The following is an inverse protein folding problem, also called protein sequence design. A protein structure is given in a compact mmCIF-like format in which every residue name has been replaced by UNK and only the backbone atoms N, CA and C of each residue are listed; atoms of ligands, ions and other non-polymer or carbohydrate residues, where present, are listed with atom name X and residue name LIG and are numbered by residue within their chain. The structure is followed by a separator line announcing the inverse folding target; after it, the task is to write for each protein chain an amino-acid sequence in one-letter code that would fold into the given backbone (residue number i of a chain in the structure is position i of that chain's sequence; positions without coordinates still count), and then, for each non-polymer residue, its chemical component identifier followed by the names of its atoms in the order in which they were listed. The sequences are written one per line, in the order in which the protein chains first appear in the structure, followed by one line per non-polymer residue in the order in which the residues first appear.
data_IF_516220135245
#
_entry.id   IF_516220135245
#
_cell.length_a   1.000
_cell.length_b   1.000
_cell.length_c   1.000
_cell.angle_alpha   90.00
_cell.angle_beta   90.00
_cell.angle_gamma   90.00
#
_symmetry.space_group_name_H-M   'P 1'
#
loop_
_entity.id
_entity.type
_entity.pdbx_description
1 polymer ?
#
# COMPACT_ATOMS: atom_id res chain seq x y z
N UNK A 1 19.66 -66.46 41.61
CA UNK A 1 20.03 -66.43 40.44
C UNK A 1 18.72 -65.19 40.24
N UNK A 2 19.75 -64.39 39.86
CA UNK A 2 18.61 -62.53 40.06
C UNK A 2 18.59 -61.88 38.28
N UNK A 3 17.13 -62.38 37.86
CA UNK A 3 17.15 -61.82 36.89
C UNK A 3 16.75 -60.22 36.70
N UNK A 4 17.62 -59.70 36.48
CA UNK A 4 17.84 -57.73 36.47
C UNK A 4 16.61 -57.62 35.34
N UNK A 5 15.43 -56.55 35.86
CA UNK A 5 14.65 -55.85 34.81
C UNK A 5 15.37 -54.84 33.96
N UNK A 6 14.93 -54.69 33.06
CA UNK A 6 15.78 -53.28 32.31
C UNK A 6 14.64 -52.59 31.91
N UNK A 7 14.87 -51.22 32.61
CA UNK A 7 13.65 -50.42 32.21
C UNK A 7 14.06 -49.61 30.98
N UNK A 8 13.48 -49.29 30.51
CA UNK A 8 13.74 -48.90 29.03
C UNK A 8 12.76 -47.69 29.10
N UNK A 9 13.30 -46.78 29.50
CA UNK A 9 12.73 -45.23 29.28
C UNK A 9 12.81 -44.55 27.82
N UNK A 10 11.45 -44.82 27.56
CA UNK A 10 11.47 -43.91 25.91
C UNK A 10 11.28 -42.16 26.37
N UNK A 11 12.34 -41.82 26.31
CA UNK A 11 12.09 -40.10 26.30
C UNK A 11 11.18 -39.72 24.78
N UNK A 12 10.50 -39.22 25.10
CA UNK A 12 9.39 -38.79 23.79
C UNK A 12 9.92 -37.18 23.45
N UNK A 13 10.65 -37.30 22.68
CA UNK A 13 11.22 -35.99 21.99
C UNK A 13 9.80 -35.12 21.25
N UNK A 14 9.17 -34.62 22.25
CA UNK A 14 7.58 -33.16 21.22
C UNK A 14 8.84 -32.42 20.50
N UNK A 15 8.74 -32.77 19.25
CA UNK A 15 9.60 -31.40 18.67
C UNK A 15 8.53 -31.08 18.25
N UNK A 16 8.00 -29.44 18.76
CA UNK A 16 7.15 -28.87 18.68
C UNK A 16 7.59 -27.98 17.55
N UNK A 17 6.92 -27.97 16.52
CA UNK A 17 7.41 -27.27 15.47
C UNK A 17 6.29 -25.66 15.57
N UNK A 18 6.91 -24.95 15.84
CA UNK A 18 6.09 -23.47 16.31
C UNK A 18 5.90 -23.31 14.75
N UNK A 19 5.29 -23.63 14.14
CA UNK A 19 4.33 -22.91 12.62
C UNK A 19 4.62 -21.44 12.87
N UNK A 20 5.62 -20.35 12.77
CA UNK A 20 5.44 -19.17 12.63
C UNK A 20 5.18 -18.93 11.11
N UNK A 21 3.62 -18.68 11.30
CA UNK A 21 2.98 -18.24 9.75
C UNK A 21 3.26 -17.06 9.87
N UNK A 22 4.20 -16.79 8.96
CA UNK A 22 5.47 -15.88 8.56
C UNK A 22 3.63 -14.83 7.24
N UNK A 23 3.07 -14.35 8.14
CA UNK A 23 2.25 -13.63 7.22
C UNK A 23 3.19 -12.38 7.07
N UNK A 24 3.49 -12.32 5.65
CA UNK A 24 4.37 -11.66 5.09
C UNK A 24 3.46 -10.53 4.78
N UNK A 25 4.10 -9.53 5.98
CA UNK A 25 3.17 -7.88 6.04
C UNK A 25 4.38 -7.72 4.47
N UNK A 26 3.44 -7.19 3.77
CA UNK A 26 3.86 -6.52 2.56
C UNK A 26 3.37 -5.17 2.34
N UNK A 27 3.41 -4.31 3.70
CA UNK A 27 3.25 -3.72 3.89
C UNK A 27 4.25 -3.07 3.69
N UNK A 28 5.15 -2.01 3.39
CA UNK A 28 6.84 -1.46 3.80
C UNK A 28 7.51 -1.50 5.19
N UNK A 29 7.94 -2.54 5.65
CA UNK A 29 8.69 -2.67 6.71
C UNK A 29 10.12 -1.78 6.48
N UNK A 30 9.96 -0.09 6.31
CA UNK A 30 11.21 0.92 6.18
C UNK A 30 11.25 1.85 6.81
N UNK A 31 11.81 3.06 6.26
CA UNK A 31 12.14 4.26 6.84
C UNK A 31 11.37 4.84 6.74
N UNK A 32 10.85 5.74 8.04
CA UNK A 32 10.01 6.57 8.26
C UNK A 32 10.18 8.08 7.45
N UNK A 33 9.33 8.16 6.40
CA UNK A 33 9.81 9.64 6.09
C UNK A 33 8.76 10.84 6.09
N UNK A 34 8.68 12.02 6.14
CA UNK A 34 7.60 13.00 5.43
C UNK A 34 8.28 13.83 4.36
N UNK A 35 8.09 13.20 3.46
CA UNK A 35 8.37 13.59 1.61
C UNK A 35 7.90 15.06 1.31
N UNK A 36 8.08 15.88 0.37
CA UNK A 36 8.17 16.78 -0.09
C UNK A 36 6.14 17.13 -0.46
N UNK A 37 5.98 15.91 -0.58
CA UNK A 37 4.50 15.75 -1.53
C UNK A 37 3.24 15.45 -0.75
N UNK A 38 4.08 15.21 0.73
CA UNK A 38 3.09 15.33 2.22
C UNK A 38 2.87 16.25 3.01
N UNK A 39 1.59 16.76 3.05
CA UNK A 39 1.40 18.44 3.88
C UNK A 39 0.76 17.60 5.65
N UNK A 40 0.89 18.25 6.12
CA UNK A 40 0.52 17.32 7.52
C UNK A 40 -0.36 18.76 8.08
N UNK A 41 -1.61 18.92 8.61
CA UNK A 41 -1.86 19.88 9.63
C UNK A 41 -2.36 19.25 10.71
N UNK A 42 -1.88 19.14 12.05
CA UNK A 42 -2.02 18.73 13.19
C UNK A 42 -3.44 19.46 14.04
N UNK A 43 -3.47 20.55 13.89
CA UNK A 43 -4.39 21.34 14.30
C UNK A 43 -6.28 20.86 13.80
N UNK A 44 -5.93 20.61 12.22
CA UNK A 44 -7.25 20.22 11.64
C UNK A 44 -7.39 18.53 11.58
N UNK A 45 -6.56 17.92 11.64
CA UNK A 45 -6.27 16.38 11.78
C UNK A 45 -6.31 16.12 10.33
N UNK A 46 -5.71 16.77 9.59
CA UNK A 46 -5.67 16.40 8.35
C UNK A 46 -4.43 16.22 7.54
N UNK A 47 -4.57 15.67 6.42
CA UNK A 47 -2.97 15.60 5.63
C UNK A 47 -3.20 15.10 4.08
N UNK A 48 -2.53 16.24 3.01
CA UNK A 48 -2.65 16.04 1.70
C UNK A 48 -1.77 15.05 1.44
N UNK A 49 -1.50 14.28 0.41
CA UNK A 49 -0.59 13.72 -0.74
C UNK A 49 -1.23 13.95 -1.72
N UNK A 50 0.12 14.60 -2.44
CA UNK A 50 0.40 14.85 -3.70
C UNK A 50 0.74 13.84 -4.74
N UNK A 51 0.31 13.35 -5.32
CA UNK A 51 0.68 11.86 -5.87
C UNK A 51 0.55 12.12 -7.52
N UNK A 52 1.72 12.15 -8.26
CA UNK A 52 1.74 12.52 -9.80
C UNK A 52 2.32 10.94 -10.46
N UNK A 53 1.24 10.64 -11.09
CA UNK A 53 1.81 9.64 -12.31
C UNK A 53 2.41 9.56 -12.97
N UNK A 54 3.42 8.94 -13.10
CA UNK A 54 4.28 8.75 -14.39
C UNK A 54 5.26 9.82 -14.25
N UNK A 55 5.61 9.96 -13.03
CA UNK A 55 6.89 10.69 -12.08
C UNK A 55 8.05 10.99 -13.01
N UNK A 56 8.73 9.51 -13.11
CA UNK A 56 10.01 9.15 -13.72
C UNK A 56 9.86 7.97 -14.39
N UNK A 57 11.30 7.26 -15.06
CA UNK A 57 10.49 6.19 -15.71
C UNK A 57 10.94 4.94 -14.97
N UNK A 58 10.86 5.03 -13.61
CA UNK A 58 10.81 3.76 -12.54
C UNK A 58 9.81 2.80 -13.28
N UNK A 59 9.67 1.67 -13.56
CA UNK A 59 8.80 0.67 -13.44
C UNK A 59 7.80 1.32 -14.90
N UNK A 60 9.07 1.20 -15.93
CA UNK A 60 8.46 1.64 -17.22
C UNK A 60 7.50 3.16 -16.94
N UNK A 61 7.52 4.06 -16.08
CA UNK A 61 6.73 4.85 -15.77
C UNK A 61 5.15 4.95 -15.07
N UNK A 62 5.05 3.56 -14.85
CA UNK A 62 3.95 3.02 -14.35
C UNK A 62 4.54 3.20 -12.68
N UNK A 63 4.29 4.33 -12.07
CA UNK A 63 4.53 4.93 -11.34
C UNK A 63 3.48 6.07 -10.27
N UNK A 64 3.56 6.22 -9.16
CA UNK A 64 3.12 7.53 -8.43
C UNK A 64 4.52 8.30 -7.21
N UNK A 65 4.65 9.22 -7.91
CA UNK A 65 6.21 9.75 -7.62
C UNK A 65 7.47 9.19 -7.32
N UNK A 66 7.59 8.36 -8.54
CA UNK A 66 8.40 7.45 -8.81
C UNK A 66 8.05 6.20 -7.60
N UNK A 67 7.68 5.79 -6.82
CA UNK A 67 7.23 5.00 -5.89
C UNK A 67 6.40 3.84 -6.84
N UNK A 68 6.48 2.14 -6.59
CA UNK A 68 6.12 1.76 -7.18
C UNK A 68 5.91 0.07 -6.34
N UNK A 69 5.06 -1.06 -7.00
CA UNK A 69 5.05 -2.57 -6.36
C UNK A 69 4.89 -2.25 -4.53
N UNK A 70 4.35 -1.17 -4.49
CA UNK A 70 3.93 -1.03 -2.52
C UNK A 70 5.46 -0.32 -2.22
N UNK A 71 6.12 -0.22 -2.92
CA UNK A 71 7.45 0.24 -1.91
C UNK A 71 7.38 1.83 -1.37
N UNK A 72 6.19 2.62 -1.34
CA UNK A 72 5.43 3.52 -0.01
C UNK A 72 4.73 2.78 0.12
N UNK A 73 4.60 3.27 1.43
CA UNK A 73 2.62 2.81 2.48
C UNK A 73 2.47 4.62 3.01
N UNK A 74 1.41 4.78 2.38
CA UNK A 74 1.17 5.74 3.24
C UNK A 74 0.23 5.37 4.24
N UNK A 75 1.14 5.73 5.57
CA UNK A 75 0.45 5.45 7.08
C UNK A 75 -0.40 6.51 7.56
N UNK A 76 -1.45 6.80 7.92
CA UNK A 76 -2.79 7.92 8.40
C UNK A 76 -3.16 7.25 9.93
N UNK A 77 -3.26 7.90 10.55
CA UNK A 77 -3.90 7.85 11.51
C UNK A 77 -5.50 8.01 11.77
N UNK A 78 -6.00 6.65 12.33
CA UNK A 78 -7.59 6.39 12.34
C UNK A 78 -8.07 7.95 12.77
N UNK A 79 -9.35 7.99 12.03
CA UNK A 79 -10.36 9.63 12.29
C UNK A 79 -9.64 10.78 11.55
N UNK A 80 -8.80 10.96 10.80
CA UNK A 80 -7.63 11.82 10.40
C UNK A 80 -8.72 12.52 8.98
N UNK A 81 -8.52 13.28 8.31
CA UNK A 81 -8.82 13.93 7.00
C UNK A 81 -7.91 13.61 5.84
N UNK A 82 -8.41 13.17 5.39
CA UNK A 82 -7.22 12.54 4.27
C UNK A 82 -7.47 13.17 2.67
N UNK A 83 -6.79 13.79 2.37
CA UNK A 83 -6.44 14.36 1.00
C UNK A 83 -5.63 14.15 -0.24
N UNK A 84 -5.85 13.12 -1.46
CA UNK A 84 -5.43 12.69 -2.13
C UNK A 84 -5.41 13.64 -3.44
N UNK A 85 -4.57 14.40 -3.66
CA UNK A 85 -4.35 15.38 -5.02
C UNK A 85 -3.56 14.34 -5.93
N UNK A 86 -4.17 13.75 -6.75
CA UNK A 86 -3.85 13.35 -8.59
C UNK A 86 -3.48 14.30 -9.54
N UNK A 87 -2.19 14.23 -10.00
CA UNK A 87 -2.16 14.55 -10.54
C UNK A 87 -1.86 13.57 -12.27
N UNK A 88 -2.27 13.64 -12.95
CA UNK A 88 -1.98 12.76 -14.35
C UNK A 88 -1.31 13.61 -15.54
N UNK A 89 0.37 14.10 -15.57
CA UNK A 89 0.80 15.32 -16.68
C UNK A 89 0.77 14.35 -17.64
N UNK A 90 0.58 12.89 -17.90
CA UNK A 90 0.77 12.37 -19.01
C UNK A 90 -0.40 12.76 -20.25
N UNK A 91 -0.05 12.76 -21.33
CA UNK A 91 -0.83 13.63 -22.32
C UNK A 91 -1.14 11.81 -22.99
N UNK A 92 -0.86 11.21 -23.29
CA UNK A 92 -0.77 9.74 -23.87
C UNK A 92 -1.15 8.31 -23.17
N UNK A 93 -0.80 8.71 -21.88
CA UNK A 93 -1.42 7.08 -21.04
C UNK A 93 -2.36 7.93 -20.22
N UNK A 94 -3.43 7.38 -20.02
CA UNK A 94 -4.56 7.33 -18.99
C UNK A 94 -4.01 6.57 -17.71
N UNK A 95 -4.11 7.57 -16.61
CA UNK A 95 -4.07 7.06 -15.41
C UNK A 95 -5.16 7.56 -14.12
N UNK A 96 -5.18 6.77 -13.11
CA UNK A 96 -6.09 6.80 -12.27
C UNK A 96 -5.87 6.79 -10.33
N UNK A 97 -6.12 6.91 -9.57
CA UNK A 97 -6.08 6.74 -8.34
C UNK A 97 -7.52 6.45 -7.89
N UNK A 98 -7.48 5.51 -7.00
CA UNK A 98 -8.03 4.81 -6.53
C UNK A 98 -7.80 4.12 -4.92
N UNK A 99 -8.47 3.85 -3.73
CA UNK A 99 -8.22 3.20 -3.15
C UNK A 99 -8.73 2.13 -2.48
N UNK A 100 -8.41 1.10 -2.93
CA UNK A 100 -9.19 -0.50 -3.03
C UNK A 100 -8.55 -1.20 -1.46
N UNK A 101 -9.32 -2.22 -1.14
CA UNK A 101 -8.86 -3.06 -0.35
C UNK A 101 -7.20 -4.20 -1.00
N UNK A 102 -6.63 -4.25 0.30
CA UNK A 102 -5.27 -4.42 0.04
C UNK A 102 -5.30 -6.06 -0.92
N UNK A 103 -4.76 -6.14 -1.79
CA UNK A 103 -4.54 -7.77 -2.39
C UNK A 103 -3.46 -8.26 -1.78
N UNK A 104 -3.44 -9.61 -2.75
CA UNK A 104 -2.03 -10.96 -2.28
C UNK A 104 -1.08 -9.77 -3.66
N UNK A 105 -0.34 -9.51 -3.38
CA UNK A 105 0.91 -9.38 -4.30
C UNK A 105 1.66 -10.11 -5.40
N UNK A 106 1.07 -11.29 -4.91
CA UNK A 106 0.87 -12.50 -6.28
C UNK A 106 -0.47 -12.59 -6.68
N UNK A 107 -1.23 -11.69 -6.56
CA UNK A 107 -2.20 -12.05 -7.23
C UNK A 107 -3.22 -10.57 -7.49
N UNK A 108 -2.45 -9.54 -7.98
CA UNK A 108 -2.84 -7.89 -8.24
C UNK A 108 -3.71 -8.34 -9.06
N UNK A 109 -4.85 -6.87 -8.91
CA UNK A 109 -6.15 -6.62 -9.82
C UNK A 109 -5.31 -6.58 -10.96
N UNK A 110 -6.25 -6.71 -11.76
CA UNK A 110 -5.95 -6.44 -13.26
C UNK A 110 -6.49 -4.66 -14.01
N UNK A 111 -7.66 -4.41 -13.46
CA UNK A 111 -8.21 -3.47 -13.19
C UNK A 111 -9.27 -2.84 -12.08
N UNK A 112 -9.32 -1.58 -12.00
CA UNK A 112 -9.94 -1.59 -10.33
C UNK A 112 -11.48 -0.95 -10.89
N UNK A 113 -12.17 -0.86 -10.99
CA UNK A 113 -13.49 -0.50 -11.11
C UNK A 113 -14.10 -0.20 -10.26
N UNK A 114 -15.36 0.25 -9.73
CA UNK A 114 -16.48 0.73 -8.98
C UNK A 114 -16.58 -0.35 -7.70
N UNK A 115 -16.84 -1.46 -8.05
CA UNK A 115 -16.68 -3.08 -7.16
C UNK A 115 -15.67 -2.93 -6.29
N UNK A 116 -14.40 -2.58 -6.74
CA UNK A 116 -13.58 -2.68 -6.02
C UNK A 116 -12.72 -1.44 -5.06
N UNK A 117 -13.68 -0.07 -5.49
CA UNK A 117 -13.56 1.00 -4.16
C UNK A 117 -13.64 0.55 -3.07
N UNK A 118 -13.10 1.03 -2.27
CA UNK A 118 -12.70 0.82 -0.92
C UNK A 118 -13.17 2.03 -0.20
N UNK A 119 -12.41 2.56 -0.17
CA UNK A 119 -12.64 3.87 0.21
C UNK A 119 -13.02 5.32 -0.30
N UNK A 120 -11.98 5.34 -1.48
CA UNK A 120 -12.32 6.25 -1.92
C UNK A 120 -11.48 6.55 -3.86
N UNK A 121 -12.22 7.28 -4.95
CA UNK A 121 -11.81 7.12 -5.76
C UNK A 121 -11.40 8.87 -6.60
N UNK A 122 -10.77 8.88 -7.61
CA UNK A 122 -10.38 10.37 -8.03
C UNK A 122 -11.62 11.17 -8.76
N UNK A 123 -12.17 9.96 -9.63
CA UNK A 123 -13.03 11.27 -10.52
C UNK A 123 -14.58 10.33 -10.20
N UNK A 124 -15.46 11.07 -11.17
CA UNK A 124 -16.70 10.79 -11.51
C UNK A 124 -16.84 9.60 -12.35
N UNK A 125 -15.98 9.13 -13.18
CA UNK A 125 -15.79 8.70 -14.30
C UNK A 125 -15.19 7.12 -13.46
N UNK A 126 -15.27 5.99 -14.25
CA UNK A 126 -15.07 4.75 -13.20
C UNK A 126 -13.05 4.58 -13.82
N UNK A 127 -12.50 4.01 -12.35
CA UNK A 127 -11.08 4.13 -12.11
C UNK A 127 -10.72 3.74 -13.41
N UNK A 128 -10.69 2.30 -13.70
CA UNK A 128 -10.54 1.69 -14.97
C UNK A 128 -10.78 2.88 -16.41
N UNK A 129 -11.01 3.56 -16.37
CA UNK A 129 -11.13 4.57 -17.53
C UNK A 129 -9.71 5.80 -17.60
N UNK A 130 -9.69 5.94 -15.86
CA UNK A 130 -8.45 6.98 -15.80
C UNK A 130 -8.72 8.26 -16.31
N UNK A 131 -7.94 9.34 -16.50
CA UNK A 131 -7.86 10.55 -17.19
C UNK A 131 -6.69 10.92 -17.81
N UNK A 132 -6.27 11.73 -18.62
CA UNK A 132 -5.44 12.31 -19.44
C UNK A 132 -5.24 13.70 -19.17
N UNK A 133 -3.86 14.36 -18.59
CA UNK A 133 -3.28 15.74 -18.76
C UNK A 133 -4.35 16.07 -17.36
N UNK A 134 -4.38 15.06 -16.18
CA UNK A 134 -5.68 15.96 -15.58
C UNK A 134 -5.51 16.25 -14.04
N UNK A 135 -6.05 16.77 -13.26
CA UNK A 135 -5.77 16.87 -12.07
C UNK A 135 -7.16 16.72 -10.74
N UNK A 136 -7.10 16.17 -10.21
CA UNK A 136 -8.26 15.35 -9.13
C UNK A 136 -7.56 15.48 -7.63
N UNK A 137 -8.95 15.93 -6.91
CA UNK A 137 -8.81 16.23 -5.27
C UNK A 137 -9.95 15.15 -4.87
N UNK A 138 -9.61 14.11 -3.79
CA UNK A 138 -10.17 13.18 -3.31
C UNK A 138 -9.74 13.48 -2.01
N UNK A 139 -11.25 13.54 -1.25
CA UNK A 139 -11.13 13.71 0.13
C UNK A 139 -11.76 12.40 0.53
N UNK A 140 -11.44 11.96 2.21
CA UNK A 140 -12.38 11.22 2.88
C UNK A 140 -12.07 11.27 4.09
N UNK A 141 -12.41 10.38 5.10
CA UNK A 141 -12.04 10.30 6.44
C UNK A 141 -11.07 8.95 6.49
N UNK A 142 -9.96 9.23 7.23
CA UNK A 142 -9.70 7.68 7.34
C UNK A 142 -10.08 7.07 8.30
N UNK A 143 -10.83 5.71 7.88
CA UNK A 143 -11.64 4.97 9.44
C UNK A 143 -11.23 3.58 8.57
N UNK A 144 -11.17 2.44 9.82
CA UNK A 144 -11.18 1.30 9.50
C UNK A 144 -12.84 0.05 9.03
N UNK A 145 -12.90 -0.40 8.45
CA UNK A 145 -14.10 -0.39 8.27
C UNK A 145 -13.83 -2.28 8.64
N UNK A 146 -15.18 -2.84 8.98
CA UNK A 146 -14.72 -3.63 9.62
C UNK A 146 -15.05 -5.39 9.05
N UNK A 147 -15.36 -5.11 7.77
CA UNK A 147 -15.14 -5.70 6.85
C UNK A 147 -14.35 -6.22 5.93
N UNK A 148 -13.05 -5.31 6.63
CA UNK A 148 -11.41 -5.32 5.73
C UNK A 148 -10.48 -5.91 6.73
N UNK A 149 -9.12 -6.55 6.67
CA UNK A 149 -8.54 -7.16 6.77
C UNK A 149 -7.65 -5.50 7.44
N UNK A 150 -7.96 -5.26 8.71
CA UNK A 150 -8.02 -4.11 9.64
C UNK A 150 -6.50 -3.28 9.05
N UNK A 151 -7.17 -2.01 8.61
CA UNK A 151 -6.60 -0.75 8.30
C UNK A 151 -5.63 -0.92 6.66
N UNK A 152 -5.88 -2.13 6.04
CA UNK A 152 -4.72 -2.31 5.24
C UNK A 152 -5.45 -2.01 3.80
N UNK A 153 -5.03 -1.02 2.74
CA UNK A 153 -5.69 -0.48 1.30
C UNK A 153 -4.22 -0.48 0.70
N UNK A 154 -5.03 -0.15 -0.96
CA UNK A 154 -3.76 0.21 -1.48
C UNK A 154 -3.92 0.88 -2.73
N UNK A 155 -3.52 2.25 -2.57
CA UNK A 155 -3.45 3.30 -3.33
C UNK A 155 -3.17 2.58 -4.87
N UNK A 156 -3.90 3.01 -5.74
CA UNK A 156 -3.86 1.83 -7.06
C UNK A 156 -4.49 2.42 -8.51
N UNK A 157 -3.57 1.66 -9.30
CA UNK A 157 -3.87 2.53 -10.44
C UNK A 157 -4.85 1.35 -11.26
N UNK A 158 -6.05 1.88 -11.28
CA UNK A 158 -8.00 1.10 -11.71
C UNK A 158 -7.48 0.89 -13.35
N UNK A 159 -6.62 1.34 -14.31
CA UNK A 159 -6.63 1.45 -15.55
C UNK A 159 -6.21 0.06 -16.21
N UNK A 160 -6.70 -1.03 -16.63
CA UNK A 160 -5.98 -2.08 -16.97
C UNK A 160 -4.82 -2.21 -17.06
N UNK A 161 -4.07 -3.33 -16.66
CA UNK A 161 -2.81 -3.58 -16.51
C UNK A 161 -1.59 -2.78 -16.00
N UNK A 162 -2.47 -1.49 -15.70
CA UNK A 162 -1.29 -0.38 -14.78
C UNK A 162 -1.33 -0.87 -13.14
N UNK A 163 -1.72 -1.11 -12.47
CA UNK A 163 -1.76 -1.94 -11.10
C UNK A 163 -1.22 -3.37 -11.22
N UNK A 164 -1.70 -4.06 -12.12
CA UNK A 164 -0.73 -5.16 -12.46
C UNK A 164 0.69 -5.18 -12.64
N UNK A 165 1.17 -4.31 -13.19
CA UNK A 165 2.46 -3.73 -13.80
C UNK A 165 2.90 -3.18 -12.54
N UNK A 166 2.24 -3.23 -11.14
CA UNK A 166 3.44 -2.30 -9.86
C UNK A 166 2.69 -0.92 -10.14
N UNK A 167 1.92 -0.37 -10.52
CA UNK A 167 1.59 0.82 -10.42
C UNK A 167 0.76 1.35 -9.13
N UNK A 168 0.98 0.92 -7.88
CA UNK A 168 0.61 0.98 -6.46
C UNK A 168 0.88 1.33 -5.67
N UNK A 169 0.86 1.87 -4.66
CA UNK A 169 1.40 2.26 -3.21
C UNK A 169 0.27 1.25 -2.15
N UNK A 170 1.38 1.56 -0.75
CA UNK A 170 0.14 0.76 0.32
C UNK A 170 -0.73 1.80 1.16
N UNK A 171 -1.77 1.75 1.32
CA UNK A 171 -2.34 2.86 2.33
C UNK A 171 -2.94 2.15 3.65
N UNK A 172 -2.35 2.52 4.78
CA UNK A 172 -2.50 1.71 6.15
C UNK A 172 -3.37 3.34 7.17
N UNK A 173 -4.57 2.50 7.83
CA UNK A 173 -5.46 3.06 8.53
C UNK A 173 -4.49 2.46 10.11
N UNK A 174 -3.86 3.18 10.75
CA UNK A 174 -3.32 3.00 12.10
C UNK A 174 -4.26 3.68 13.18
N UNK A 175 -4.67 3.10 14.43
CA UNK A 175 -5.05 3.41 16.31
C UNK A 175 -3.52 3.50 16.76
N UNK A 176 -3.59 4.26 17.42
CA UNK A 176 -2.84 4.56 18.39
C UNK A 176 -1.22 5.42 18.02
N UNK A 177 -1.18 5.96 16.91
CA UNK A 177 0.13 7.16 16.23
C UNK A 177 -1.06 8.10 16.56
N UNK A 178 0.35 9.24 16.54
CA UNK A 178 0.05 10.76 16.64
C UNK A 178 -0.46 11.50 14.94
N UNK A 179 0.47 11.17 14.70
CA UNK A 179 0.20 11.98 12.58
C UNK A 179 1.12 10.61 11.93
N UNK A 180 0.66 11.35 10.47
CA UNK A 180 0.74 10.65 9.68
C UNK A 180 2.30 10.50 9.39
N UNK A 181 2.92 9.34 8.73
CA UNK A 181 4.14 9.38 7.74
C UNK A 181 4.09 8.62 6.66
N UNK A 182 4.88 8.71 5.96
CA UNK A 182 5.30 7.73 4.43
C UNK A 182 6.17 6.56 5.48
N UNK A 183 5.82 4.96 4.98
CA UNK A 183 6.91 4.13 5.32
C UNK A 183 7.78 4.04 3.70
N UNK A 184 9.19 3.77 3.69
CA UNK A 184 9.46 3.62 2.42
C UNK A 184 10.35 2.44 2.58
N UNK A 185 10.00 1.63 1.20
CA UNK A 185 10.62 0.25 1.25
C UNK A 185 11.82 0.43 -0.12
N UNK A 186 12.83 0.47 -0.03
CA UNK A 186 13.71 0.85 -0.78
C UNK A 186 13.85 -0.64 -1.47
N UNK A 187 14.33 -1.84 -0.42
CA UNK A 187 14.31 -3.00 -1.30
C UNK A 187 13.23 -3.47 -1.70
N UNK A 188 11.94 -2.82 -1.70
CA UNK A 188 10.74 -2.99 -3.09
C UNK A 188 10.88 -2.83 -4.44
N UNK A 189 12.34 -2.15 -4.91
CA UNK A 189 12.32 -1.30 -6.02
C UNK A 189 13.46 -2.34 -6.79
N UNK A 190 13.33 -1.93 -8.10
CA UNK A 190 14.46 -2.83 -9.01
C UNK A 190 16.11 -2.05 -8.73
N UNK A 191 16.47 -3.01 -8.57
CA UNK A 191 18.34 -1.94 -8.59
C UNK A 191 18.20 -0.90 -9.95
N UNK A 192 18.86 -0.29 -8.82
CA UNK A 192 19.35 1.25 -10.21
C UNK A 192 17.94 1.72 -10.56
N UNK A 193 17.25 1.87 -9.99
CA UNK A 193 16.20 2.77 -9.62
C UNK A 193 16.19 4.13 -9.63
N UNK A 194 15.46 5.21 -10.42
CA UNK A 194 15.28 6.48 -10.58
C UNK A 194 15.08 6.95 -9.17
N UNK A 195 15.89 7.95 -8.48
CA UNK A 195 15.34 8.24 -7.12
C UNK A 195 13.83 8.95 -7.32
N UNK A 196 12.92 8.60 -6.14
CA UNK A 196 11.66 9.16 -6.25
C UNK A 196 12.19 10.17 -5.76
N UNK A 197 10.50 10.88 -5.79
CA UNK A 197 10.33 12.31 -5.09
C UNK A 197 10.35 12.10 -3.93
N UNK A 198 11.37 12.19 -2.87
CA UNK A 198 11.01 12.71 -0.92
C UNK A 198 10.67 13.89 -0.83
#
# INVERSE_FOLDING_TARGET
MFLKKLLFSFFSLTLLFFLNSLNAEHHASGEKITPSWMVIDNENKSVTFTLTSAYNGNNGSWNYNGFYNGSANLVVPQGWNVNLKFHNPDGNYRHSVVVIKMFDPNNVPQEADEQLVAIARAYSLSPANGCLSCKEDVKFKAKNRDDYTIGKYSVFCGVPGHGATGMWLGFSVKDGIDAPYVLFNKSAMEEGYAKPLL
#
